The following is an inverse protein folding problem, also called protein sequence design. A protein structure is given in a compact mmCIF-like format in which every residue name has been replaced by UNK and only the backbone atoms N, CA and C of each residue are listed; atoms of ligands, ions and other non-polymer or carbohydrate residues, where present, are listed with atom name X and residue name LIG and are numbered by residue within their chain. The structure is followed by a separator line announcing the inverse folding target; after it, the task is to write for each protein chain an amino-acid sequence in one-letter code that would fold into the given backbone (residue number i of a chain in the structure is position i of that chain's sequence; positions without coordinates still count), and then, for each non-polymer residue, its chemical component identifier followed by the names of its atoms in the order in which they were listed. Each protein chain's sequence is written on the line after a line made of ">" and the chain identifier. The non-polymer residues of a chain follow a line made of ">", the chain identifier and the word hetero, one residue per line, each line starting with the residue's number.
data_IF_852899793008
#
_entry.id   IF_852899793008
#
_cell.length_a   1.000
_cell.length_b   1.000
_cell.length_c   1.000
_cell.angle_alpha   90.00
_cell.angle_beta   90.00
_cell.angle_gamma   90.00
#
_symmetry.space_group_name_H-M   'P 1'
#
loop_
_entity.id
_entity.type
_entity.pdbx_description
1 polymer ?
#
# COMPACT_ATOMS: atom_id res chain seq x y z
N UNK A 1 -36.56 54.94 -12.64
CA UNK A 1 -35.37 54.27 -12.72
C UNK A 1 -34.10 54.03 -11.61
N UNK A 2 -34.13 53.17 -10.59
CA UNK A 2 -33.09 52.41 -9.72
C UNK A 2 -33.77 50.95 -9.90
N UNK A 3 -32.83 50.43 -10.19
CA UNK A 3 -32.26 48.69 -10.26
C UNK A 3 -31.67 48.50 -8.88
N UNK A 4 -32.30 47.89 -8.12
CA UNK A 4 -31.72 46.80 -7.02
C UNK A 4 -31.28 45.18 -7.63
N UNK A 5 -30.53 45.11 -7.37
CA UNK A 5 -29.25 44.05 -7.78
C UNK A 5 -29.11 42.94 -6.58
N UNK A 6 -30.32 42.66 -5.59
CA UNK A 6 -29.88 41.48 -4.65
C UNK A 6 -29.30 40.11 -5.52
N UNK A 7 -28.24 40.21 -5.44
CA UNK A 7 -27.29 38.67 -5.49
C UNK A 7 -27.15 38.20 -4.44
N UNK A 8 -28.22 36.56 -4.51
CA UNK A 8 -27.41 35.74 -3.16
C UNK A 8 -26.26 34.83 -3.60
N UNK A 9 -25.33 34.62 -3.25
CA UNK A 9 -24.79 33.80 -3.89
C UNK A 9 -24.55 32.48 -2.68
N UNK A 10 -24.79 31.64 -3.12
CA UNK A 10 -25.29 30.53 -1.99
C UNK A 10 -23.70 29.63 -2.58
N UNK A 11 -22.97 30.18 -1.58
CA UNK A 11 -21.44 29.28 -1.58
C UNK A 11 -21.77 28.24 -0.76
N UNK A 12 -22.13 27.18 -0.84
CA UNK A 12 -22.00 26.19 -0.02
C UNK A 12 -20.65 25.23 -0.27
N UNK A 13 -19.83 25.49 0.44
CA UNK A 13 -18.13 24.68 0.83
C UNK A 13 -18.85 23.45 1.09
N UNK A 14 -19.09 22.62 0.63
CA UNK A 14 -18.87 21.18 1.24
C UNK A 14 -18.01 20.52 1.62
N UNK A 15 -17.15 20.80 2.96
CA UNK A 15 -15.79 20.10 3.17
C UNK A 15 -16.56 19.09 3.79
N UNK A 16 -16.38 18.38 3.22
CA UNK A 16 -16.67 16.70 3.97
C UNK A 16 -15.64 15.59 3.38
N UNK A 17 -14.31 16.04 3.88
CA UNK A 17 -13.12 15.06 3.32
C UNK A 17 -11.86 14.85 4.70
N UNK A 18 -12.51 14.78 5.79
CA UNK A 18 -11.12 14.65 6.76
C UNK A 18 -11.06 13.27 7.54
N UNK A 19 -12.48 12.94 7.75
CA UNK A 19 -12.63 11.57 8.59
C UNK A 19 -11.78 10.56 8.12
N UNK A 20 -12.12 10.02 6.86
CA UNK A 20 -10.66 8.88 6.40
C UNK A 20 -9.24 9.08 6.68
N UNK A 21 -9.36 10.69 6.40
CA UNK A 21 -7.49 10.73 6.55
C UNK A 21 -6.95 9.97 8.24
N UNK A 22 -7.65 10.15 9.19
CA UNK A 22 -7.50 9.88 10.26
C UNK A 22 -7.13 8.50 10.54
N UNK A 23 -8.77 7.80 10.18
CA UNK A 23 -8.72 6.15 10.70
C UNK A 23 -7.48 5.68 9.25
N UNK A 24 -7.27 6.17 8.48
CA UNK A 24 -6.05 5.32 7.61
C UNK A 24 -4.87 5.77 8.15
N UNK A 25 -4.13 6.86 9.03
CA UNK A 25 -3.42 7.31 9.90
C UNK A 25 -3.09 6.10 11.24
N UNK A 26 -4.21 6.05 11.46
CA UNK A 26 -4.32 5.08 12.53
C UNK A 26 -4.27 3.86 12.34
N UNK A 27 -4.90 3.56 11.28
CA UNK A 27 -4.38 1.81 10.53
C UNK A 27 -3.24 1.71 10.64
N UNK A 28 -2.38 2.87 9.85
CA UNK A 28 -0.35 2.30 9.10
C UNK A 28 0.11 2.64 10.57
N UNK A 29 -0.24 3.08 11.74
CA UNK A 29 0.24 3.76 12.82
C UNK A 29 0.32 1.51 13.48
N UNK A 30 -0.67 1.10 13.42
CA UNK A 30 -1.08 0.25 14.07
C UNK A 30 -0.14 -0.87 13.36
N UNK A 31 -0.16 -1.04 12.08
CA UNK A 31 0.38 -2.00 11.06
C UNK A 31 1.74 -1.43 11.17
N UNK A 32 2.47 -0.50 11.10
CA UNK A 32 4.17 -0.33 11.41
C UNK A 32 4.62 -0.89 12.58
N UNK A 33 3.74 -1.11 13.77
CA UNK A 33 4.20 -1.66 15.06
C UNK A 33 3.36 -2.83 15.39
N UNK A 34 3.20 -3.39 14.53
CA UNK A 34 2.26 -4.42 14.65
C UNK A 34 2.91 -5.88 15.58
N UNK A 35 2.58 -6.76 16.22
CA UNK A 35 3.25 -8.08 16.59
C UNK A 35 3.65 -8.99 15.42
N UNK A 36 2.53 -8.91 14.71
CA UNK A 36 3.33 -9.83 13.46
C UNK A 36 4.26 -9.25 12.44
N UNK A 37 5.18 -7.86 12.38
CA UNK A 37 6.64 -7.29 12.45
C UNK A 37 7.51 -8.11 13.21
N UNK A 38 8.89 -8.34 12.85
CA UNK A 38 9.89 -8.38 13.17
C UNK A 38 10.59 -7.52 14.04
N UNK A 39 11.24 -7.63 14.84
CA UNK A 39 11.87 -6.93 16.21
C UNK A 39 12.71 -5.50 14.72
N UNK A 40 13.23 -6.39 14.01
CA UNK A 40 14.40 -5.61 13.14
C UNK A 40 13.43 -4.85 11.91
N UNK A 41 12.42 -4.98 11.48
CA UNK A 41 11.94 -4.80 10.80
C UNK A 41 11.36 -3.24 11.18
N UNK A 42 10.44 -3.12 12.83
CA UNK A 42 9.80 -2.30 13.73
C UNK A 42 11.23 -1.21 13.73
N UNK A 43 12.46 -1.56 14.14
CA UNK A 43 13.43 -0.84 14.38
C UNK A 43 14.26 0.04 12.98
N UNK A 44 13.68 -0.44 12.17
CA UNK A 44 14.12 0.88 10.63
C UNK A 44 12.81 1.61 10.66
N UNK A 45 11.59 2.01 11.71
CA UNK A 45 10.41 2.72 11.88
C UNK A 45 11.11 4.05 11.46
N UNK A 46 11.89 4.52 12.35
CA UNK A 46 12.42 5.93 12.73
C UNK A 46 13.54 5.92 10.91
N UNK A 47 13.84 5.09 10.71
CA UNK A 47 14.62 5.64 9.60
C UNK A 47 13.52 5.88 8.33
N UNK A 48 12.86 5.11 8.42
CA UNK A 48 11.44 5.38 6.96
C UNK A 48 10.16 5.81 7.24
N UNK A 49 10.08 6.34 8.62
CA UNK A 49 8.62 7.40 8.85
C UNK A 49 7.21 6.70 8.33
N UNK A 50 7.09 5.52 8.53
CA UNK A 50 5.88 4.59 7.67
C UNK A 50 4.46 5.86 7.68
N UNK A 51 4.03 6.07 8.92
CA UNK A 51 2.77 6.90 8.54
C UNK A 51 3.33 8.25 8.04
N UNK A 52 4.08 8.81 7.96
CA UNK A 52 4.28 9.97 7.64
C UNK A 52 4.97 9.71 6.17
N UNK A 53 5.48 8.77 5.29
CA UNK A 53 5.96 8.59 4.26
C UNK A 53 4.73 8.28 3.45
N UNK A 54 3.63 7.36 3.84
CA UNK A 54 2.40 7.35 3.32
C UNK A 54 1.65 7.96 3.37
N UNK A 55 1.23 9.17 4.29
CA UNK A 55 0.63 10.31 4.43
C UNK A 55 1.18 10.78 3.14
N UNK A 56 2.40 11.42 3.45
CA UNK A 56 2.59 11.96 2.26
C UNK A 56 2.35 11.30 0.57
N UNK A 57 2.56 10.81 0.31
CA UNK A 57 2.00 9.49 -0.70
C UNK A 57 0.55 10.04 -0.73
N UNK A 58 -0.32 9.81 0.39
CA UNK A 58 -1.65 10.48 -0.09
C UNK A 58 -1.95 8.87 -0.12
N UNK A 59 -1.79 7.94 0.28
CA UNK A 59 -2.33 6.74 0.56
C UNK A 59 -3.97 6.70 1.28
N UNK A 60 -4.56 6.32 0.74
CA UNK A 60 -6.46 6.32 0.64
C UNK A 60 -6.84 5.11 0.72
N UNK A 61 -8.26 4.70 1.89
CA UNK A 61 -9.29 4.01 1.32
C UNK A 61 -9.61 3.65 -0.07
N UNK A 62 -10.12 2.76 -0.18
CA UNK A 62 -10.19 2.44 -1.91
C UNK A 62 -9.64 1.84 -2.96
N UNK A 63 -8.37 2.53 -2.56
CA UNK A 63 -6.88 2.93 -3.79
C UNK A 63 -7.02 1.14 -4.01
N UNK A 64 -6.26 1.02 -4.94
CA UNK A 64 -5.61 0.03 -5.88
C UNK A 64 -3.75 0.52 -5.32
N UNK A 65 -3.43 -0.59 -4.43
CA UNK A 65 -1.68 0.18 -4.26
C UNK A 65 -1.22 -1.38 -4.48
N UNK A 66 0.01 -0.97 -5.53
CA UNK A 66 0.84 -1.83 -6.25
C UNK A 66 2.30 -1.66 -5.62
N UNK A 67 3.19 -2.07 -4.66
CA UNK A 67 4.52 -2.23 -4.42
C UNK A 67 5.15 -3.28 -5.73
N UNK A 68 5.94 -2.38 -6.23
CA UNK A 68 6.96 -3.12 -7.07
C UNK A 68 8.35 -3.51 -5.93
N UNK A 69 8.97 -5.02 -6.65
CA UNK A 69 9.93 -5.53 -6.16
C UNK A 69 9.88 -5.65 -4.63
N UNK A 70 8.82 -6.22 -3.28
CA UNK A 70 8.63 -5.86 -2.12
C UNK A 70 9.76 -6.23 -1.15
N UNK A 71 11.07 -7.38 -1.93
CA UNK A 71 12.07 -7.89 -1.52
C UNK A 71 11.62 -8.90 0.04
N UNK A 72 11.99 -7.86 0.94
CA UNK A 72 11.90 -8.98 2.29
C UNK A 72 10.85 -8.39 2.67
N UNK A 73 9.86 -7.41 2.05
CA UNK A 73 8.58 -7.31 2.84
C UNK A 73 8.49 -6.23 3.65
N UNK A 74 9.32 -5.32 3.73
CA UNK A 74 9.25 -3.81 4.94
C UNK A 74 7.60 -3.46 4.73
N UNK A 75 7.23 -2.74 3.54
CA UNK A 75 6.39 -2.06 3.29
C UNK A 75 4.56 -3.01 2.99
N UNK A 76 5.54 -4.26 2.76
CA UNK A 76 4.10 -5.69 2.51
C UNK A 76 3.65 -5.67 3.54
N UNK A 77 4.60 -5.87 4.73
CA UNK A 77 3.82 -5.93 6.32
C UNK A 77 3.09 -4.76 6.98
N UNK A 78 3.10 -3.81 6.39
CA UNK A 78 2.39 -2.18 6.59
C UNK A 78 1.23 -2.18 5.85
N UNK A 79 1.48 -2.29 4.14
CA UNK A 79 0.29 -1.66 3.07
C UNK A 79 -0.59 -3.07 2.99
N UNK A 80 -0.46 -4.40 2.85
CA UNK A 80 -1.09 -5.75 2.66
C UNK A 80 -2.27 -5.29 4.01
N UNK A 81 -1.92 -5.34 5.44
CA UNK A 81 -3.28 -5.11 6.11
C UNK A 81 -3.50 -3.72 6.07
N UNK A 82 -2.88 -2.55 5.96
CA UNK A 82 -4.08 -1.57 6.02
C UNK A 82 -4.83 -1.28 4.81
N UNK A 83 -4.30 -2.51 3.65
CA UNK A 83 -5.40 -2.16 2.85
C UNK A 83 -6.25 -3.76 2.76
N UNK A 84 -6.73 -4.60 3.27
CA UNK A 84 -7.15 -5.95 3.97
C UNK A 84 -8.37 -5.16 4.09
N UNK A 85 -9.34 -5.04 2.99
CA UNK A 85 -11.11 -5.23 3.13
C UNK A 85 -11.17 -3.36 2.87
N UNK A 86 -10.01 -2.94 2.78
CA UNK A 86 -10.65 -1.10 2.72
C UNK A 86 -9.64 -1.27 1.45
N UNK A 87 -9.39 -1.51 0.59
CA UNK A 87 -8.64 -1.67 -0.76
C UNK A 87 -8.24 -2.72 -1.66
N UNK A 88 -7.33 -2.21 -2.92
CA UNK A 88 -7.03 -3.52 -2.96
C UNK A 88 -5.07 -3.89 -2.78
N UNK A 89 -4.09 -4.52 -2.23
CA UNK A 89 -2.78 -4.49 -2.35
C UNK A 89 -2.25 -5.29 -3.46
N UNK A 90 -1.64 -4.97 -4.27
CA UNK A 90 -0.71 -5.61 -5.35
C UNK A 90 0.98 -5.72 -5.00
N UNK A 91 1.19 -6.66 -4.58
CA UNK A 91 2.71 -7.21 -4.99
C UNK A 91 3.09 -7.46 -6.32
N UNK A 92 4.09 -6.25 -7.01
CA UNK A 92 4.87 -6.43 -8.46
C UNK A 92 5.84 -7.31 -7.88
N UNK A 93 5.98 -8.82 -7.93
CA UNK A 93 7.04 -9.63 -7.29
C UNK A 93 8.09 -9.92 -8.83
N UNK A 94 9.34 -10.51 -8.41
CA UNK A 94 10.20 -11.20 -9.91
C UNK A 94 9.75 -12.42 -10.39
N UNK A 95 9.18 -12.29 -11.97
CA UNK A 95 8.71 -13.47 -12.33
C UNK A 95 9.52 -14.80 -12.33
N UNK A 96 9.27 -15.37 -12.20
CA UNK A 96 9.27 -17.32 -11.93
C UNK A 96 10.00 -17.79 -12.99
N UNK A 97 9.55 -17.54 -14.52
CA UNK A 97 9.51 -17.83 -15.26
C UNK A 97 10.80 -17.26 -16.46
N UNK A 98 11.28 -16.01 -16.14
CA UNK A 98 12.09 -15.71 -16.41
C UNK A 98 13.59 -16.70 -16.34
N UNK A 99 14.09 -17.51 -17.02
CA UNK A 99 15.81 -18.39 -16.34
C UNK A 99 16.89 -17.27 -16.02
N UNK A 100 17.41 -17.82 -15.76
CA UNK A 100 18.89 -17.29 -15.36
C UNK A 100 18.61 -16.42 -14.91
N UNK A 101 18.12 -15.99 -13.99
CA UNK A 101 18.14 -14.48 -13.32
C UNK A 101 18.47 -14.71 -11.83
N UNK A 102 19.28 -13.73 -11.10
CA UNK A 102 20.13 -14.04 -9.89
C UNK A 102 19.04 -14.84 -8.80
N UNK A 103 19.89 -15.62 -8.34
CA UNK A 103 18.97 -17.18 -7.61
C UNK A 103 18.00 -16.23 -6.31
N UNK A 104 18.53 -15.27 -5.99
CA UNK A 104 17.75 -14.91 -4.84
C UNK A 104 16.23 -13.73 -5.06
N UNK A 105 16.22 -13.59 -6.26
CA UNK A 105 14.93 -13.64 -7.17
C UNK A 105 13.77 -14.35 -6.89
N UNK A 106 14.19 -15.47 -7.36
CA UNK A 106 13.40 -16.68 -6.72
C UNK A 106 12.98 -17.15 -5.40
N UNK A 107 14.21 -16.92 -4.59
CA UNK A 107 14.05 -17.09 -3.05
C UNK A 107 12.93 -15.90 -2.67
N UNK A 108 13.19 -14.60 -2.70
CA UNK A 108 12.28 -13.43 -2.23
C UNK A 108 10.96 -13.76 -2.87
N UNK A 109 10.44 -13.81 -3.81
CA UNK A 109 9.30 -14.20 -4.58
C UNK A 109 8.83 -16.00 -3.84
N UNK A 110 9.16 -16.94 -3.77
CA UNK A 110 8.91 -17.96 -2.71
C UNK A 110 8.27 -17.19 -1.14
N UNK A 111 9.11 -16.74 -0.73
CA UNK A 111 9.36 -16.28 0.84
C UNK A 111 7.88 -15.20 0.71
N UNK A 112 8.05 -14.07 -0.34
CA UNK A 112 6.31 -13.60 -0.22
C UNK A 112 5.13 -14.33 -0.11
N UNK A 113 5.03 -15.28 -0.99
CA UNK A 113 3.66 -15.77 -0.99
C UNK A 113 3.82 -16.55 0.13
N UNK A 114 4.83 -17.84 0.81
CA UNK A 114 4.50 -18.38 2.12
C UNK A 114 4.34 -17.17 2.82
N UNK A 115 4.64 -15.91 3.09
CA UNK A 115 4.28 -14.85 4.55
C UNK A 115 3.01 -14.79 4.00
N UNK A 116 2.10 -14.63 2.64
CA UNK A 116 1.04 -14.30 2.44
C UNK A 116 0.02 -15.48 2.91
N UNK A 117 0.30 -17.02 2.55
CA UNK A 117 -0.26 -18.04 3.16
C UNK A 117 -0.14 -18.40 4.17
N UNK A 118 0.60 -17.82 5.01
CA UNK A 118 0.72 -18.32 6.72
C UNK A 118 0.25 -17.21 7.68
N UNK A 119 -0.52 -16.27 7.33
CA UNK A 119 -0.93 -15.08 7.90
C UNK A 119 -2.01 -14.51 6.87
N UNK A 120 -3.03 -15.55 6.16
CA UNK A 120 -3.91 -15.13 5.06
C UNK A 120 -4.95 -13.80 5.95
N UNK A 121 -5.61 -13.99 7.34
CA UNK A 121 -6.22 -13.49 8.28
C UNK A 121 -5.85 -11.74 8.20
N UNK A 122 -4.24 -11.93 8.30
CA UNK A 122 -3.76 -10.55 8.33
C UNK A 122 -3.66 -9.88 7.14
N UNK A 123 -2.98 -10.63 5.94
CA UNK A 123 -2.85 -9.60 4.74
C UNK A 123 -4.01 -10.34 3.81
N UNK A 124 -5.07 -10.73 4.35
CA UNK A 124 -6.67 -10.72 3.17
C UNK A 124 -5.86 -11.86 1.94
N UNK A 125 -6.41 -11.30 1.02
CA UNK A 125 -5.94 -11.63 -0.54
C UNK A 125 -5.37 -10.72 -1.50
N UNK A 126 -3.57 -10.67 -1.61
CA UNK A 126 -2.90 -9.73 -1.96
C UNK A 126 -3.08 -10.45 -3.46
N UNK A 127 -3.12 -9.40 -4.64
CA UNK A 127 -2.67 -9.30 -6.05
C UNK A 127 -1.05 -9.85 -6.01
N UNK A 128 -1.26 -10.62 -6.94
CA UNK A 128 0.67 -11.39 -7.16
C UNK A 128 1.17 -10.77 -8.78
N UNK A 129 1.50 -10.09 -9.05
CA UNK A 129 2.15 -10.12 -10.80
C UNK A 129 3.59 -9.84 -10.76
N UNK A 130 3.93 -10.57 -11.88
CA UNK A 130 4.90 -10.91 -12.25
C UNK A 130 5.76 -9.67 -12.98
N UNK A 131 6.79 -9.18 -12.34
CA UNK A 131 7.92 -8.41 -12.80
C UNK A 131 9.26 -8.00 -13.36
N UNK A 132 10.07 -8.63 -13.81
CA UNK A 132 11.27 -8.73 -14.21
C UNK A 132 11.71 -8.41 -15.77
N UNK A 133 11.44 -6.78 -16.15
CA UNK A 133 12.11 -5.96 -16.87
C UNK A 133 13.29 -6.42 -17.59
N UNK A 134 14.11 -6.28 -19.01
CA UNK A 134 13.00 -6.20 -19.69
C UNK A 134 12.45 -7.35 -20.10
N UNK A 135 12.57 -9.00 -19.56
CA UNK A 135 11.75 -9.97 -20.00
C UNK A 135 10.25 -9.91 -19.64
N UNK A 136 9.85 -9.51 -18.40
CA UNK A 136 8.63 -9.43 -17.90
C UNK A 136 8.49 -8.11 -17.77
N UNK A 137 7.81 -7.12 -18.72
CA UNK A 137 7.64 -5.53 -18.11
C UNK A 137 6.23 -5.06 -17.92
N UNK A 138 5.31 -6.41 -17.78
CA UNK A 138 3.69 -5.41 -17.80
C UNK A 138 3.31 -5.44 -16.23
N UNK A 139 2.47 -4.28 -15.86
CA UNK A 139 2.52 -4.15 -14.35
C UNK A 139 0.50 -4.38 -14.47
N UNK A 140 -0.21 -5.52 -15.52
CA UNK A 140 -1.43 -5.08 -15.98
C UNK A 140 -1.34 -4.72 -16.72
N UNK A 141 -3.32 -5.03 -17.60
CA UNK A 141 -3.81 -4.06 -18.48
C UNK A 141 -5.01 -3.58 -18.21
#
# INVERSE_FOLDING_TARGET
>A
MKRFITALLFSSLAVTAWAGHHEIADRIEQAASGDHRSEANVARNVYRHPVETLTFLGLEDGMTVMEIWPGGGWYTEILAPVMNGHGQYIAASWDQGVADQPGYRYRLHDALLTKFAENAELYGEPGVVAYSPPQSASLGE
#
